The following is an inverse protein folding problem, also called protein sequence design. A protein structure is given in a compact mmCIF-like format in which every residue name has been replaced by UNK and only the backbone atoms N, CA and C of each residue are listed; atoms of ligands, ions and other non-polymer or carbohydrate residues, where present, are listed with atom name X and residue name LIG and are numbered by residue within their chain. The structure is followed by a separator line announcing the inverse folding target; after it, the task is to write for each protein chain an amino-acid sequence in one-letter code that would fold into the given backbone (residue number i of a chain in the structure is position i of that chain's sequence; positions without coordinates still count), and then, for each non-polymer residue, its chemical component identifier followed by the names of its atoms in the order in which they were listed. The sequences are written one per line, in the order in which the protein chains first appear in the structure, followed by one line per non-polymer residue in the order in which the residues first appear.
data_IF_107692168888
#
_entry.id   IF_107692168888
#
_cell.length_a   1.000
_cell.length_b   1.000
_cell.length_c   1.000
_cell.angle_alpha   90.00
_cell.angle_beta   90.00
_cell.angle_gamma   90.00
#
_symmetry.space_group_name_H-M   'P 1'
#
loop_
_entity.id
_entity.type
_entity.pdbx_description
1 polymer ?
#
# COMPACT_ATOMS: atom_id res chain seq x y z
N UNK A 1 58.07 -2.16 24.12
CA UNK A 1 56.30 -2.63 24.69
C UNK A 1 55.74 -1.28 24.19
N UNK A 2 55.14 -1.66 23.63
CA UNK A 2 53.77 -0.36 22.75
C UNK A 2 52.69 0.58 24.08
N UNK A 3 52.70 1.29 23.91
CA UNK A 3 50.83 2.02 23.94
C UNK A 3 51.23 2.99 23.25
N UNK A 4 50.05 3.09 22.40
CA UNK A 4 50.13 3.37 20.68
C UNK A 4 48.28 4.58 21.22
N UNK A 5 48.02 5.15 20.88
CA UNK A 5 46.84 5.12 20.30
C UNK A 5 45.08 5.45 21.55
N UNK A 6 44.55 6.83 20.83
CA UNK A 6 43.17 6.83 20.91
C UNK A 6 42.93 7.97 22.03
N UNK A 7 42.70 9.02 21.99
CA UNK A 7 41.47 9.67 20.69
C UNK A 7 40.29 9.00 21.39
N UNK A 8 39.26 9.30 22.38
CA UNK A 8 38.19 9.25 22.80
C UNK A 8 37.72 10.66 22.30
N UNK A 9 37.44 10.61 20.87
CA UNK A 9 36.83 11.39 20.00
C UNK A 9 35.13 11.03 20.28
N UNK A 10 34.84 12.01 21.30
CA UNK A 10 33.05 11.91 21.76
C UNK A 10 32.59 12.04 20.30
N UNK A 11 31.84 10.80 19.42
CA UNK A 11 30.89 10.85 18.46
C UNK A 11 29.45 11.14 19.07
N UNK A 12 29.36 12.27 19.53
CA UNK A 12 27.78 12.54 19.86
C UNK A 12 27.43 12.28 18.43
N UNK A 13 26.45 11.13 17.96
CA UNK A 13 25.17 11.21 17.21
C UNK A 13 24.84 12.53 17.28
N UNK A 14 24.77 13.54 16.03
CA UNK A 14 24.29 14.63 15.67
C UNK A 14 22.97 13.66 14.74
N UNK A 15 21.62 13.44 15.88
CA UNK A 15 20.50 13.15 15.30
C UNK A 15 20.06 14.49 15.42
N UNK A 16 20.29 16.31 14.74
CA UNK A 16 19.32 16.84 14.53
C UNK A 16 18.29 16.51 13.62
N UNK A 17 17.23 17.44 14.83
CA UNK A 17 15.85 17.16 14.05
C UNK A 17 15.77 16.72 12.43
N UNK A 18 15.80 15.53 12.30
CA UNK A 18 14.77 15.38 10.94
C UNK A 18 13.39 15.56 11.20
N UNK A 19 12.54 15.91 10.48
CA UNK A 19 11.11 16.12 10.45
C UNK A 19 10.75 14.09 9.85
N UNK A 20 9.92 13.56 10.87
CA UNK A 20 9.27 12.27 10.85
C UNK A 20 8.95 12.27 9.26
N UNK A 21 9.45 10.84 9.03
CA UNK A 21 9.20 10.20 7.39
C UNK A 21 7.72 10.45 7.38
N UNK A 22 7.36 11.15 5.49
CA UNK A 22 5.75 11.27 5.64
C UNK A 22 5.22 9.69 5.55
N UNK A 23 3.80 9.53 6.00
CA UNK A 23 3.23 8.39 5.66
C UNK A 23 2.89 8.12 4.02
N UNK A 24 2.87 6.87 3.80
CA UNK A 24 2.95 6.33 2.57
C UNK A 24 1.52 4.92 3.13
N UNK A 25 0.35 5.36 2.39
CA UNK A 25 -0.62 4.43 2.42
C UNK A 25 -0.40 3.40 1.44
N UNK A 26 -0.33 1.76 1.39
CA UNK A 26 0.07 0.95 0.38
C UNK A 26 -1.00 -0.07 0.16
N UNK A 27 -1.79 0.13 -0.55
CA UNK A 27 -3.17 -0.99 -0.60
C UNK A 27 -2.46 -1.97 -1.40
N UNK A 28 -2.12 -3.31 -1.10
CA UNK A 28 -1.53 -4.59 -2.14
C UNK A 28 -2.73 -5.84 -1.74
N UNK A 29 -2.85 -6.39 -2.98
CA UNK A 29 -3.66 -7.25 -3.70
C UNK A 29 -2.96 -8.27 -3.77
N UNK A 30 -2.06 -9.46 -3.16
CA UNK A 30 -1.68 -10.40 -3.70
C UNK A 30 -2.74 -11.83 -4.46
N UNK A 31 -2.52 -11.29 -5.31
CA UNK A 31 -3.81 -12.53 -6.28
C UNK A 31 -3.34 -13.36 -7.27
N UNK A 32 -2.07 -13.70 -7.64
CA UNK A 32 -1.60 -13.98 -8.75
C UNK A 32 0.16 -14.87 -7.85
N UNK A 33 0.55 -15.61 -8.19
CA UNK A 33 2.00 -16.23 -8.09
C UNK A 33 2.85 -14.85 -8.10
N UNK A 34 3.67 -14.70 -7.28
CA UNK A 34 4.80 -13.92 -6.63
C UNK A 34 4.38 -12.77 -6.60
N UNK A 35 2.82 -12.35 -6.50
CA UNK A 35 2.48 -10.88 -6.35
C UNK A 35 3.14 -10.43 -4.80
N UNK A 36 2.92 -11.51 -3.72
CA UNK A 36 3.11 -11.48 -2.27
C UNK A 36 4.61 -10.92 -2.15
N UNK A 37 5.61 -11.69 -3.00
CA UNK A 37 7.02 -11.12 -2.87
C UNK A 37 7.30 -10.13 -3.48
N UNK A 38 6.67 -10.03 -4.80
CA UNK A 38 6.75 -8.39 -5.11
C UNK A 38 6.52 -7.06 -4.06
N UNK A 39 5.09 -7.59 -4.19
CA UNK A 39 4.78 -6.05 -3.03
C UNK A 39 5.11 -5.84 -2.23
N UNK A 40 5.71 -7.05 -1.14
CA UNK A 40 6.26 -7.17 -0.05
C UNK A 40 7.97 -6.20 -0.21
N UNK A 41 8.41 -6.72 -1.38
CA UNK A 41 9.59 -5.98 -2.25
C UNK A 41 9.63 -4.62 -2.12
N UNK A 42 8.30 -4.16 -2.77
CA UNK A 42 7.90 -3.04 -3.01
C UNK A 42 7.93 -2.17 -1.76
N UNK A 43 7.42 -2.71 -1.04
CA UNK A 43 6.55 -1.64 0.07
C UNK A 43 7.62 -1.53 1.16
N UNK A 44 9.00 -2.84 1.07
CA UNK A 44 10.51 -2.58 1.51
C UNK A 44 11.20 -0.92 1.04
N UNK A 45 11.26 -0.78 -0.30
CA UNK A 45 12.15 -0.15 -1.31
C UNK A 45 11.61 1.11 -0.57
N UNK A 46 10.23 1.42 -0.21
CA UNK A 46 9.45 3.02 -0.40
C UNK A 46 10.19 3.43 0.96
N UNK A 47 9.88 2.16 2.02
CA UNK A 47 10.55 2.36 2.93
C UNK A 47 11.97 2.42 3.37
N UNK A 48 12.68 1.83 2.20
CA UNK A 48 14.34 2.56 2.50
C UNK A 48 14.47 4.07 1.91
N UNK A 49 13.51 4.21 0.92
CA UNK A 49 13.62 5.20 0.31
C UNK A 49 12.61 6.73 1.31
N UNK A 50 12.76 6.25 2.36
CA UNK A 50 12.02 7.24 3.49
C UNK A 50 10.93 7.68 3.79
N UNK A 51 10.34 6.44 3.27
CA UNK A 51 8.53 6.58 3.61
C UNK A 51 8.65 5.94 4.81
N UNK A 52 7.36 6.61 5.67
CA UNK A 52 6.54 5.27 6.91
C UNK A 52 5.37 4.61 6.24
N UNK A 53 5.80 3.73 5.91
CA UNK A 53 5.15 2.41 4.97
C UNK A 53 3.90 1.80 5.88
N UNK A 54 2.60 2.25 5.49
CA UNK A 54 1.05 1.62 6.36
C UNK A 54 0.48 0.37 4.84
N UNK A 55 1.09 -0.67 5.09
CA UNK A 55 0.86 -1.81 3.88
C UNK A 55 -0.35 -2.47 4.63
N UNK A 56 -1.61 -2.04 3.71
CA UNK A 56 -2.79 -2.63 3.88
C UNK A 56 -3.26 -4.03 2.79
N UNK A 57 -2.84 -5.45 3.55
CA UNK A 57 -2.78 -6.39 2.78
C UNK A 57 -4.10 -7.28 2.71
N UNK A 58 -4.02 -7.34 1.63
CA UNK A 58 -5.59 -7.95 1.15
C UNK A 58 -5.13 -9.85 0.94
N UNK A 59 -4.26 -10.41 1.02
CA UNK A 59 -3.92 -11.64 0.46
C UNK A 59 -3.81 -12.30 2.16
N UNK A 60 -3.52 -13.99 2.01
CA UNK A 60 -3.30 -14.47 3.26
C UNK A 60 -1.72 -14.60 3.36
N UNK A 61 -1.50 -14.74 4.81
CA UNK A 61 -0.60 -14.99 5.64
C UNK A 61 0.51 -13.44 4.99
N UNK A 62 -0.02 -12.53 5.82
CA UNK A 62 0.38 -10.98 5.78
C UNK A 62 2.13 -11.50 6.09
N UNK A 63 3.33 -10.30 5.73
CA UNK A 63 4.41 -10.81 5.85
C UNK A 63 4.63 -10.01 7.18
N UNK A 64 5.90 -9.95 7.88
CA UNK A 64 6.31 -9.74 8.61
C UNK A 64 6.81 -7.97 9.17
N UNK A 65 6.04 -7.31 9.31
CA UNK A 65 6.34 -6.05 10.18
C UNK A 65 7.90 -5.72 10.05
N UNK A 66 8.16 -4.13 9.91
CA UNK A 66 9.43 -3.66 10.49
C UNK A 66 8.92 -2.16 10.83
N UNK A 67 10.21 -1.63 11.61
CA UNK A 67 10.07 -0.33 11.77
C UNK A 67 9.43 0.85 11.19
N UNK A 68 9.38 1.23 10.01
CA UNK A 68 9.24 1.96 8.62
C UNK A 68 8.64 1.30 8.05
N UNK A 69 7.74 0.04 8.14
CA UNK A 69 7.01 -0.63 7.51
C UNK A 69 5.90 -1.11 8.29
N UNK A 70 4.69 -0.82 8.73
CA UNK A 70 3.80 -1.46 9.18
C UNK A 70 2.55 -2.58 8.23
N UNK A 71 2.58 -3.26 8.84
CA UNK A 71 1.45 -4.36 8.21
C UNK A 71 -0.13 -4.63 8.71
N UNK A 72 -1.13 -4.59 8.03
CA UNK A 72 -1.77 -4.72 8.61
C UNK A 72 -2.87 -5.60 7.40
N UNK A 73 -3.17 -6.92 8.06
CA UNK A 73 -4.11 -7.62 7.22
C UNK A 73 -5.78 -7.39 7.28
N UNK A 74 -5.87 -7.18 5.90
CA UNK A 74 -7.45 -6.78 6.05
C UNK A 74 -8.07 -8.47 5.55
N UNK A 75 -9.39 -8.13 5.72
CA UNK A 75 -10.10 -10.13 5.41
C UNK A 75 -9.42 -10.68 4.07
N UNK A 76 -8.81 -11.80 4.11
CA UNK A 76 -8.21 -12.09 2.86
C UNK A 76 -9.58 -12.17 2.23
N UNK A 77 -9.13 -11.99 0.50
CA UNK A 77 -9.78 -12.71 -0.67
C UNK A 77 -8.55 -14.20 -0.89
N UNK A 78 -9.35 -15.36 -0.94
CA UNK A 78 -8.84 -16.36 -1.47
C UNK A 78 -8.63 -15.89 -2.94
N UNK A 79 -9.40 -15.89 -3.74
CA UNK A 79 -9.42 -15.60 -5.46
C UNK A 79 -10.18 -14.21 -5.76
N UNK A 80 -10.11 -14.25 -7.29
CA UNK A 80 -11.06 -13.55 -7.81
C UNK A 80 -11.11 -14.29 -9.00
N UNK A 81 -11.80 -13.96 -9.99
CA UNK A 81 -12.15 -14.63 -11.15
C UNK A 81 -11.84 -13.43 -12.21
N UNK A 82 -10.96 -13.63 -13.43
CA UNK A 82 -11.10 -12.66 -14.66
C UNK A 82 -11.78 -12.44 -15.32
N UNK A 83 -12.47 -14.24 -15.59
CA UNK A 83 -13.73 -14.47 -16.37
C UNK A 83 -15.05 -14.07 -15.63
N UNK A 84 -15.35 -13.66 -14.34
CA UNK A 84 -16.12 -13.26 -13.33
C UNK A 84 -15.71 -12.00 -12.69
N UNK A 85 -15.92 -11.16 -13.68
CA UNK A 85 -15.86 -9.94 -13.18
C UNK A 85 -16.52 -9.08 -11.88
N UNK A 86 -16.33 -9.04 -10.79
CA UNK A 86 -16.57 -8.62 -9.55
C UNK A 86 -16.42 -9.92 -8.90
N UNK A 87 -15.89 -10.76 -8.90
CA UNK A 87 -16.45 -12.17 -8.09
C UNK A 87 -15.25 -12.39 -7.12
N UNK A 88 -15.26 -12.15 -5.84
CA UNK A 88 -14.87 -12.65 -4.87
C UNK A 88 -14.76 -13.87 -4.44
N UNK A 89 -13.93 -14.80 -4.22
CA UNK A 89 -13.85 -15.71 -2.98
C UNK A 89 -13.49 -15.43 -1.75
N UNK A 90 -13.83 -15.49 -0.54
CA UNK A 90 -13.61 -15.19 0.44
C UNK A 90 -12.31 -16.99 1.04
N UNK A 91 -11.58 -16.49 2.37
CA UNK A 91 -11.47 -17.47 3.00
C UNK A 91 -11.42 -19.07 2.81
N UNK A 92 -13.20 -19.54 2.52
CA UNK A 92 -13.27 -20.58 2.55
C UNK A 92 -14.03 -20.83 1.09
N UNK A 93 -13.69 -20.21 -0.29
CA UNK A 93 -13.44 -20.35 -1.44
C UNK A 93 -15.32 -20.42 -1.58
N UNK A 94 -16.02 -18.87 -0.52
CA UNK A 94 -17.29 -18.64 -0.90
C UNK A 94 -17.46 -17.42 -1.67
N UNK A 95 -18.45 -17.08 -2.49
CA UNK A 95 -18.90 -16.01 -3.16
C UNK A 95 -18.99 -14.99 -1.76
N UNK A 96 -18.10 -14.32 -1.97
CA UNK A 96 -18.43 -12.43 -0.71
C UNK A 96 -19.17 -12.09 -0.73
N UNK A 97 -20.24 -12.49 0.02
CA UNK A 97 -21.40 -11.69 0.08
C UNK A 97 -21.87 -10.26 0.45
N UNK A 98 -22.67 -9.58 0.72
CA UNK A 98 -22.72 -7.87 0.55
C UNK A 98 -22.57 -7.99 1.66
N UNK A 99 -22.63 -8.47 2.61
CA UNK A 99 -21.88 -8.44 4.87
C UNK A 99 -20.38 -8.70 4.36
N UNK A 100 -20.09 -9.09 3.85
CA UNK A 100 -18.93 -9.50 3.74
C UNK A 100 -17.97 -8.26 3.66
N UNK A 101 -18.39 -7.66 2.16
CA UNK A 101 -17.64 -6.87 1.60
C UNK A 101 -17.82 -5.91 2.47
N UNK A 102 -19.03 -5.32 2.96
CA UNK A 102 -19.89 -4.14 3.75
C UNK A 102 -18.34 -4.14 5.23
N UNK A 103 -18.19 -5.45 5.76
CA UNK A 103 -17.12 -5.48 6.95
C UNK A 103 -16.01 -5.32 6.33
N UNK A 104 -15.47 -5.63 4.98
CA UNK A 104 -14.36 -5.58 4.79
C UNK A 104 -13.83 -4.10 4.42
N UNK A 105 -14.78 -3.33 3.99
CA UNK A 105 -14.53 -1.89 3.30
C UNK A 105 -14.41 -1.18 4.65
N UNK A 106 -15.24 -1.68 5.44
CA UNK A 106 -15.09 -0.45 6.84
C UNK A 106 -13.78 -0.79 7.55
N UNK A 107 -13.45 -2.35 7.64
CA UNK A 107 -11.74 -2.48 8.14
C UNK A 107 -10.97 -1.55 7.38
N UNK A 108 -10.82 -1.56 5.62
CA UNK A 108 -9.65 -0.83 4.98
C UNK A 108 -10.05 1.00 5.64
N UNK A 109 -11.40 1.23 5.33
CA UNK A 109 -11.86 2.83 5.83
C UNK A 109 -10.93 2.91 7.04
N UNK A 110 -11.75 2.18 8.25
CA UNK A 110 -10.96 2.46 9.57
C UNK A 110 -9.58 2.76 9.40
N UNK A 111 -8.55 1.53 8.79
CA UNK A 111 -7.28 1.84 9.07
C UNK A 111 -6.55 3.09 7.82
N UNK A 112 -7.49 3.42 6.69
CA UNK A 112 -7.36 4.70 6.28
C UNK A 112 -7.49 5.48 6.76
N UNK A 113 -8.77 6.16 7.62
CA UNK A 113 -8.96 7.23 8.67
C UNK A 113 -7.72 6.88 9.71
N UNK A 114 -7.53 6.66 10.40
CA UNK A 114 -6.07 6.54 11.22
C UNK A 114 -4.67 6.54 10.54
N UNK A 115 -4.77 6.92 9.35
CA UNK A 115 -3.38 7.55 8.92
C UNK A 115 -3.95 9.16 8.41
N UNK A 116 -2.89 9.70 8.09
CA UNK A 116 -2.59 11.18 7.05
C UNK A 116 -1.70 10.92 6.28
N UNK A 117 -1.68 9.86 5.47
CA UNK A 117 -0.90 9.61 4.79
C UNK A 117 -0.50 11.41 3.36
N UNK A 118 0.74 11.28 2.88
CA UNK A 118 1.16 12.18 1.78
C UNK A 118 1.12 11.45 0.15
N UNK A 119 0.56 9.90 0.34
CA UNK A 119 0.76 8.91 -0.44
C UNK A 119 -0.11 8.24 -0.37
N UNK A 120 -0.85 7.91 -1.50
CA UNK A 120 -1.90 6.52 -1.29
C UNK A 120 -1.91 5.64 -2.50
N UNK A 121 -1.18 4.68 -2.18
CA UNK A 121 -0.25 4.12 -3.46
C UNK A 121 -1.69 2.59 -3.62
N UNK A 122 -1.95 2.25 -4.45
CA UNK A 122 -3.17 1.18 -5.18
C UNK A 122 -2.34 0.13 -5.81
N UNK A 123 -1.95 -1.30 -5.87
CA UNK A 123 -2.13 -2.04 -6.28
C UNK A 123 -2.95 -2.47 -7.69
N UNK A 124 -2.22 -2.32 -8.99
CA UNK A 124 -3.17 -2.69 -10.33
C UNK A 124 -4.75 -1.92 -10.38
N UNK A 125 -4.97 -1.25 -9.29
CA UNK A 125 -6.37 -0.17 -9.43
C UNK A 125 -6.03 0.89 -10.37
N UNK A 126 -6.73 1.95 -11.46
CA UNK A 126 -8.05 0.88 -11.75
C UNK A 126 -7.99 -0.31 -12.71
N UNK A 127 -6.73 -0.74 -13.27
CA UNK A 127 -6.89 -1.82 -14.52
C UNK A 127 -7.60 -3.08 -14.50
N UNK A 128 -6.55 -3.94 -13.22
CA UNK A 128 -7.29 -5.07 -13.01
C UNK A 128 -8.01 -5.64 -12.01
N UNK A 129 -8.73 -4.27 -11.17
CA UNK A 129 -9.41 -5.09 -10.18
C UNK A 129 -11.07 -4.26 -9.89
N UNK A 130 -11.68 -4.31 -11.02
CA UNK A 130 -13.15 -4.02 -10.85
C UNK A 130 -13.92 -4.32 -9.64
N UNK A 131 -13.17 -5.99 -9.09
CA UNK A 131 -13.76 -6.58 -8.05
C UNK A 131 -13.59 -6.02 -6.98
N UNK A 132 -12.85 -4.86 -6.52
CA UNK A 132 -12.73 -4.10 -5.43
C UNK A 132 -12.84 -3.01 -5.22
N UNK A 133 -13.64 -2.63 -5.92
CA UNK A 133 -14.59 -1.17 -6.62
C UNK A 133 -15.40 -0.87 -5.46
N UNK A 134 -16.20 -1.75 -4.75
CA UNK A 134 -16.55 -1.61 -3.29
C UNK A 134 -16.35 -0.73 -2.30
N UNK A 135 -14.63 -1.05 -1.78
CA UNK A 135 -13.90 -1.09 -0.72
C UNK A 135 -12.89 0.29 -1.61
N UNK A 136 -12.52 0.39 -2.25
CA UNK A 136 -11.80 1.41 -3.37
C UNK A 136 -12.48 3.15 -3.75
N UNK A 137 -13.86 3.05 -4.09
CA UNK A 137 -13.99 3.84 -3.96
C UNK A 137 -14.47 4.62 -2.90
N UNK A 138 -15.00 4.36 -2.09
CA UNK A 138 -14.97 5.10 -1.09
C UNK A 138 -14.10 5.79 -0.17
N UNK A 139 -12.63 4.77 -0.41
CA UNK A 139 -11.35 5.24 0.05
C UNK A 139 -10.74 6.66 -0.68
N UNK A 140 -11.19 6.52 -2.15
CA UNK A 140 -10.60 7.25 -2.56
C UNK A 140 -11.49 8.80 -2.53
N UNK A 141 -12.78 8.51 -2.69
CA UNK A 141 -13.83 9.37 -2.22
C UNK A 141 -13.33 10.50 -0.80
N UNK A 142 -12.70 9.77 -0.09
CA UNK A 142 -12.33 10.33 1.39
C UNK A 142 -11.36 10.71 0.95
N UNK A 143 -10.43 9.88 0.25
CA UNK A 143 -9.34 10.75 0.31
C UNK A 143 -8.97 12.42 -0.74
N UNK A 144 -9.74 12.12 -1.54
CA UNK A 144 -9.98 13.80 -2.25
C UNK A 144 -10.70 14.80 -1.73
N UNK A 145 -11.09 14.75 -0.27
CA UNK A 145 -11.89 15.61 0.09
C UNK A 145 -10.55 15.64 1.32
N UNK A 146 -9.53 15.54 1.36
CA UNK A 146 -8.75 15.50 2.35
C UNK A 146 -8.64 16.60 2.18
N UNK A 147 -7.78 17.35 3.36
CA UNK A 147 -6.99 18.56 3.46
C UNK A 147 -5.59 18.48 4.08
N UNK A 148 -4.58 18.37 4.17
CA UNK A 148 -3.91 18.12 2.67
C UNK A 148 -4.53 17.54 2.08
N UNK A 149 -4.68 16.95 0.74
CA UNK A 149 -5.24 15.91 -0.37
C UNK A 149 -3.91 14.71 -0.55
N UNK A 150 -4.15 13.36 0.05
CA UNK A 150 -2.82 12.50 -0.30
C UNK A 150 -2.54 12.92 -1.98
N UNK A 151 -1.79 12.54 -2.84
CA UNK A 151 -1.21 12.04 -3.57
C UNK A 151 -1.57 10.70 -4.16
N UNK A 152 -2.04 10.81 -5.29
CA UNK A 152 -2.85 9.37 -5.43
C UNK A 152 -2.02 8.64 -6.56
N UNK A 153 -1.40 7.34 -6.61
CA UNK A 153 -0.74 6.52 -7.37
C UNK A 153 -0.98 4.86 -7.62
N UNK A 154 -1.15 4.25 -8.73
CA UNK A 154 -1.06 3.07 -9.40
C UNK A 154 -0.07 2.43 -9.74
N UNK A 155 0.23 1.47 -8.83
CA UNK A 155 1.84 0.50 -9.00
C UNK A 155 1.00 -0.40 -10.29
N UNK A 156 1.06 -0.38 -11.44
CA UNK A 156 0.95 -1.85 -12.46
C UNK A 156 1.97 -2.72 -12.94
N UNK A 157 1.44 -3.60 -12.96
CA UNK A 157 2.32 -4.62 -13.84
C UNK A 157 1.89 -5.32 -15.19
N UNK A 158 1.25 -4.01 -15.84
CA UNK A 158 0.73 -5.03 -17.16
C UNK A 158 -0.34 -3.75 -17.66
N UNK A 159 -0.72 -3.58 -19.23
CA UNK A 159 -0.88 -2.98 -20.29
C UNK A 159 -2.60 -2.73 -20.54
N UNK A 160 -3.26 -3.18 -19.29
CA UNK A 160 -4.80 -3.18 -18.90
C UNK A 160 -5.00 -1.58 -19.31
N UNK A 161 -6.19 -1.48 -20.08
CA UNK A 161 -7.05 -0.07 -19.98
C UNK A 161 -7.81 0.19 -18.91
N UNK A 162 -7.27 1.66 -18.47
CA UNK A 162 -8.02 2.59 -17.22
C UNK A 162 -9.30 2.43 -17.92
N UNK A 163 -10.69 2.33 -17.07
CA UNK A 163 -11.82 3.56 -17.51
C UNK A 163 -11.67 4.61 -17.54
N UNK A 164 -11.74 5.62 -18.53
CA UNK A 164 -11.51 6.82 -18.50
C UNK A 164 -11.25 7.89 -17.17
N UNK A 165 -12.78 7.85 -16.77
CA UNK A 165 -13.42 8.06 -15.61
C UNK A 165 -12.42 8.30 -14.23
N UNK A 166 -12.00 6.88 -14.20
CA UNK A 166 -10.81 6.75 -13.05
C UNK A 166 -9.48 7.35 -13.16
N UNK A 167 -8.87 7.11 -14.41
CA UNK A 167 -7.56 7.57 -14.86
C UNK A 167 -7.19 8.92 -14.47
N UNK A 168 -8.20 9.89 -14.13
CA UNK A 168 -8.34 11.10 -13.73
C UNK A 168 -8.03 11.52 -12.56
N UNK A 169 -8.21 9.89 -11.50
CA UNK A 169 -8.37 10.24 -9.96
C UNK A 169 -6.58 10.16 -10.03
N UNK A 170 -6.17 9.74 -10.71
CA UNK A 170 -4.66 9.09 -10.90
C UNK A 170 -3.97 10.20 -11.01
N UNK A 171 -2.30 11.02 -10.01
CA UNK A 171 -1.55 11.94 -10.18
C UNK A 171 -0.46 10.79 -10.78
N UNK A 172 -0.55 9.31 -10.28
CA UNK A 172 0.91 8.78 -11.43
C UNK A 172 0.39 7.37 -11.16
N UNK A 173 0.88 6.68 -12.64
CA UNK A 173 1.34 5.06 -12.65
C UNK A 173 2.54 4.85 -13.06
N UNK A 174 2.69 3.70 -12.39
CA UNK A 174 4.13 3.40 -11.93
C UNK A 174 4.27 2.05 -12.25
N UNK A 175 5.10 1.81 -12.88
CA UNK A 175 5.69 -0.04 -13.09
C UNK A 175 6.70 -0.31 -11.73
N UNK A 176 7.44 0.46 -11.74
CA UNK A 176 9.03 0.42 -10.46
C UNK A 176 8.12 1.45 -9.27
N UNK A 177 8.07 0.98 -8.21
CA UNK A 177 8.52 2.14 -6.57
C UNK A 177 9.26 2.61 -6.86
N UNK A 178 10.47 2.50 -7.51
CA UNK A 178 11.64 3.28 -7.78
C UNK A 178 10.98 4.85 -8.67
N UNK A 179 9.85 4.82 -9.69
CA UNK A 179 9.64 5.67 -10.22
C UNK A 179 9.11 6.65 -9.04
N UNK A 180 8.42 6.67 -8.08
CA UNK A 180 7.40 7.26 -7.31
C UNK A 180 8.51 8.41 -6.54
N UNK A 181 8.21 9.35 -6.94
CA UNK A 181 9.09 10.92 -6.21
C UNK A 181 9.02 10.62 -4.95
N UNK A 182 10.42 11.11 -4.44
CA UNK A 182 10.86 11.12 -2.81
C UNK A 182 9.67 11.55 -2.53
N UNK A 183 10.02 11.47 -0.63
CA UNK A 183 9.12 12.38 -0.11
C UNK A 183 8.68 13.84 0.09
#
# INVERSE_FOLDING_TARGET
MTDDSRLVQLCRPATMNAAPPPDLFFWAQPMAAGDAERLFAAAQRLAAGGWNVRLAWGGEAPPMPGPALTVTALTPVAHWRADQPGLILDGDGKPAGHAWKKQRAASLLALFARSRPALLLLDRFPFAQQAFRYELRPMLEIASRRTPKPRIASLSTGNGAAEPAMRDLFDLIIRDPADLPGP
#
